data_IF_585304399439
#
_entry.id   IF_585304399439
#
_cell.length_a   1.000
_cell.length_b   1.000
_cell.length_c   1.000
_cell.angle_alpha   90.00
_cell.angle_beta   90.00
_cell.angle_gamma   90.00
#
_symmetry.space_group_name_H-M   'P 1'
#
loop_
_entity.id
_entity.type
_entity.pdbx_description
1 polymer ?
#
# COMPACT_ATOMS: atom_id res chain seq x y z
N UNK A 1 3.04 9.42 6.51
CA UNK A 1 2.88 9.04 7.96
C UNK A 1 1.43 7.54 7.68
N UNK A 2 0.58 7.52 7.85
CA UNK A 2 -0.34 6.74 7.09
C UNK A 2 -0.38 5.87 6.29
N UNK A 3 0.46 5.93 5.19
CA UNK A 3 0.14 4.56 4.35
C UNK A 3 1.64 3.95 4.67
N UNK A 4 2.51 4.23 4.94
CA UNK A 4 3.77 3.32 6.05
C UNK A 4 3.21 2.55 6.63
N UNK A 5 2.45 3.32 7.80
CA UNK A 5 1.68 2.79 8.92
C UNK A 5 0.80 1.80 8.07
N UNK A 6 -0.05 1.62 7.74
CA UNK A 6 -1.31 0.52 7.25
C UNK A 6 -0.30 -0.20 6.18
N UNK A 7 0.75 -0.06 5.46
CA UNK A 7 1.45 -1.15 4.54
C UNK A 7 2.63 -2.18 5.90
N UNK A 8 2.84 -1.46 6.49
CA UNK A 8 3.44 -2.09 7.93
C UNK A 8 3.03 -2.88 8.78
N UNK A 9 1.36 -2.50 9.22
CA UNK A 9 0.74 -3.68 9.31
C UNK A 9 0.07 -4.85 8.45
N UNK A 10 0.07 -4.61 7.32
CA UNK A 10 -0.41 -5.38 6.31
C UNK A 10 0.66 -6.75 6.20
N UNK A 11 1.99 -6.12 6.14
CA UNK A 11 2.75 -7.34 6.03
C UNK A 11 3.15 -7.67 6.67
N UNK A 12 2.96 -7.34 8.58
CA UNK A 12 3.18 -7.87 9.49
C UNK A 12 1.82 -9.25 9.62
N UNK A 13 0.45 -8.77 9.45
CA UNK A 13 -0.81 -9.67 10.24
C UNK A 13 -1.48 -9.71 8.63
N UNK A 14 -1.07 -9.86 7.26
CA UNK A 14 -1.95 -10.45 6.34
C UNK A 14 -0.62 -11.24 4.90
N UNK A 15 -1.62 -11.64 4.17
CA UNK A 15 -0.47 -13.07 3.34
C UNK A 15 -0.92 -12.26 2.20
N UNK A 16 -1.17 -10.68 1.94
CA UNK A 16 -1.38 -9.99 1.06
C UNK A 16 0.17 -9.68 0.01
N UNK A 17 0.52 -10.28 -1.10
CA UNK A 17 1.69 -10.24 -1.89
C UNK A 17 1.85 -8.08 -1.60
N UNK A 18 3.34 -8.29 -2.49
CA UNK A 18 3.80 -6.42 -2.07
C UNK A 18 2.78 -5.74 -3.38
N UNK A 19 2.09 -5.85 -4.11
CA UNK A 19 1.16 -5.23 -4.98
C UNK A 19 -0.11 -4.72 -3.63
N UNK A 20 -0.22 -6.09 -3.70
CA UNK A 20 -2.07 -6.01 -2.71
C UNK A 20 -1.62 -5.06 -1.08
N UNK A 21 -0.58 -5.67 -0.96
CA UNK A 21 0.05 -4.54 0.32
C UNK A 21 -0.33 -2.85 -0.24
N UNK A 22 0.62 -2.81 -1.21
CA UNK A 22 0.92 -0.86 -1.27
C UNK A 22 -0.25 -0.56 -2.21
N UNK A 23 -1.52 -1.40 -2.57
CA UNK A 23 -3.13 -0.73 -3.16
C UNK A 23 -3.99 -0.80 -1.82
N UNK A 24 -3.65 -1.60 -1.06
CA UNK A 24 -4.64 -1.44 0.18
C UNK A 24 -3.72 -0.12 1.57
N UNK A 25 -2.73 -0.36 1.58
CA UNK A 25 -2.36 1.02 2.04
C UNK A 25 -2.37 2.41 1.85
N UNK A 26 -2.82 2.35 0.46
CA UNK A 26 -2.74 3.80 -0.27
C UNK A 26 -4.14 3.96 -0.35
N UNK A 27 -5.10 3.04 -0.60
CA UNK A 27 -6.33 3.25 -0.13
C UNK A 27 -6.97 3.42 1.11
N UNK A 28 -6.11 3.16 2.52
CA UNK A 28 -6.27 3.43 3.47
C UNK A 28 -5.82 4.93 3.86
N UNK A 29 -4.63 5.59 3.44
CA UNK A 29 -4.11 6.37 3.50
C UNK A 29 -5.18 7.85 2.38
N UNK A 30 -5.66 7.02 1.34
CA UNK A 30 -6.73 8.40 0.49
C UNK A 30 -8.41 8.75 1.06
N UNK A 31 -8.46 7.49 2.09
CA UNK A 31 -9.26 7.45 2.89
C UNK A 31 -9.26 8.93 4.11
N UNK A 32 -8.61 8.90 4.66
CA UNK A 32 -7.86 9.71 6.06
C UNK A 32 -6.94 10.88 5.60
N UNK A 33 -6.08 11.14 4.49
CA UNK A 33 -4.82 12.32 4.10
C UNK A 33 -5.86 12.87 3.09
N UNK A 34 -5.85 14.53 3.16
CA UNK A 34 -6.73 15.58 2.22
C UNK A 34 -5.65 15.08 1.42
N UNK A 35 -4.69 15.28 1.33
CA UNK A 35 -3.09 15.23 0.26
C UNK A 35 -3.28 14.07 -0.94
N UNK A 36 -4.11 12.90 0.05
CA UNK A 36 -3.91 11.56 -1.38
C UNK A 36 -5.16 11.26 -2.07
N UNK A 37 -5.28 10.78 -2.60
CA UNK A 37 -6.64 10.40 -3.10
C UNK A 37 -6.53 8.87 -3.91
N UNK A 38 -7.78 8.80 -4.11
CA UNK A 38 -7.88 6.98 -4.45
C UNK A 38 -7.33 6.67 -5.78
N UNK A 39 -7.23 7.48 -6.94
CA UNK A 39 -6.28 7.50 -7.86
C UNK A 39 -4.89 6.87 -8.03
N UNK A 40 -4.59 5.73 -8.00
CA UNK A 40 -2.91 5.41 -8.35
C UNK A 40 -2.51 4.27 -9.22
N UNK A 41 -1.86 4.46 -9.88
CA UNK A 41 -1.39 3.79 -10.45
C UNK A 41 -0.05 2.92 -9.85
N UNK A 42 0.34 1.24 -9.81
CA UNK A 42 0.86 0.85 -9.47
C UNK A 42 1.81 0.38 -10.31
N UNK A 43 3.31 0.72 -10.26
CA UNK A 43 4.27 -0.09 -10.84
C UNK A 43 5.28 -1.07 -9.97
N UNK A 44 5.29 -2.33 -10.67
CA UNK A 44 6.01 -3.30 -10.02
C UNK A 44 7.35 -3.74 -10.85
N UNK A 45 8.25 -3.98 -9.61
CA UNK A 45 9.83 -4.83 -10.36
C UNK A 45 10.09 -5.55 -9.31
N UNK A 46 10.17 -7.40 -9.99
CA UNK A 46 10.32 -8.28 -9.81
C UNK A 46 11.77 -8.79 -9.64
N UNK A 47 12.21 -9.42 -8.79
CA UNK A 47 13.43 -9.61 -7.98
C UNK A 47 14.12 -10.71 -9.24
N UNK A 48 14.59 -10.72 -10.23
CA UNK A 48 15.16 -11.62 -10.94
C UNK A 48 16.28 -12.51 -10.18
N UNK A 49 16.05 -13.96 -9.89
CA UNK A 49 16.61 -14.64 -9.63
C UNK A 49 18.20 -15.00 -10.35
#
# INVERSE_FOLDING_TARGET
>A
AYAKAAASALVAHSELDAEAIVREAMRIAANICVYTNDQLTVETINRES
#
